data_IF_344547187816
#
_entry.id   IF_344547187816
#
_cell.length_a   1.000
_cell.length_b   1.000
_cell.length_c   1.000
_cell.angle_alpha   90.00
_cell.angle_beta   90.00
_cell.angle_gamma   90.00
#
_symmetry.space_group_name_H-M   'P 1'
#
loop_
_entity.id
_entity.type
_entity.pdbx_description
1 polymer ?
#
# COMPACT_ATOMS: atom_id res chain seq x y z
N UNK A 1 -8.25 -2.95 9.98
CA UNK A 1 -8.30 -3.55 8.69
C UNK A 1 -7.24 -3.98 8.63
N UNK A 2 -7.19 -5.39 7.87
CA UNK A 2 -6.30 -6.55 7.36
C UNK A 2 -6.70 -6.96 5.87
N UNK A 3 -6.08 -5.89 4.80
CA UNK A 3 -6.26 -6.56 3.86
C UNK A 3 -5.20 -7.62 3.48
N UNK A 4 -5.26 -8.86 3.18
CA UNK A 4 -4.36 -9.90 3.02
C UNK A 4 -3.64 -9.41 1.83
N UNK A 5 -2.48 -9.68 1.33
CA UNK A 5 -1.95 -9.83 -0.07
C UNK A 5 -1.43 -8.21 -0.46
N UNK A 6 -1.71 -7.61 0.48
CA UNK A 6 -2.47 -5.83 -0.44
C UNK A 6 -0.34 -5.20 -0.36
N UNK A 7 0.36 -6.10 0.24
CA UNK A 7 2.04 -5.56 -0.37
C UNK A 7 2.34 -5.77 -2.00
N UNK A 8 2.29 -4.97 -2.69
CA UNK A 8 2.88 -5.41 -3.78
C UNK A 8 4.54 -4.63 -4.70
N UNK A 9 4.66 -5.05 -5.76
CA UNK A 9 5.67 -4.50 -6.41
C UNK A 9 5.25 -3.62 -7.42
N UNK A 10 5.65 -2.27 -7.72
CA UNK A 10 5.71 -1.44 -8.99
C UNK A 10 5.30 -2.08 -10.58
N UNK A 11 4.17 -2.20 -11.04
CA UNK A 11 4.19 -2.22 -12.72
C UNK A 11 3.81 -1.35 -13.32
N UNK A 12 4.84 -1.72 -14.78
CA UNK A 12 4.87 -0.81 -15.80
C UNK A 12 3.69 -0.54 -16.23
N UNK A 13 2.85 -1.46 -16.40
CA UNK A 13 1.19 -1.22 -16.75
C UNK A 13 0.54 0.02 -16.06
N UNK A 14 0.74 0.02 -14.80
CA UNK A 14 0.22 0.83 -13.92
C UNK A 14 0.96 2.46 -13.82
N UNK A 15 2.12 2.74 -14.90
CA UNK A 15 2.82 3.89 -15.05
C UNK A 15 3.84 3.55 -13.88
N UNK A 16 4.32 2.55 -13.47
CA UNK A 16 5.37 2.25 -12.42
C UNK A 16 4.69 2.85 -11.41
N UNK A 17 3.40 2.36 -10.85
CA UNK A 17 2.38 2.17 -9.39
C UNK A 17 2.52 0.72 -9.07
N UNK A 18 2.51 0.62 -7.60
CA UNK A 18 1.59 -0.60 -7.07
C UNK A 18 -0.15 -0.34 -7.61
N UNK A 19 -0.87 -1.64 -7.37
CA UNK A 19 -1.81 -1.78 -7.32
C UNK A 19 -2.79 -0.85 -6.00
N UNK A 20 -2.56 -0.57 -5.03
CA UNK A 20 -2.52 0.14 -4.38
C UNK A 20 -2.75 1.51 -4.31
N UNK A 21 -1.63 2.00 -4.59
CA UNK A 21 -1.17 3.23 -5.44
C UNK A 21 -2.06 3.74 -6.69
N UNK A 22 -2.17 2.35 -7.60
CA UNK A 22 -2.87 3.00 -8.89
C UNK A 22 -4.59 2.77 -8.35
N UNK A 23 -4.94 2.41 -7.47
CA UNK A 23 -6.31 2.50 -6.98
C UNK A 23 -6.93 3.97 -6.70
N UNK A 24 -8.37 4.18 -6.66
CA UNK A 24 -8.63 4.99 -5.86
C UNK A 24 -9.44 5.31 -4.80
N UNK A 25 -8.98 5.44 -3.88
CA UNK A 25 -9.19 4.97 -2.23
C UNK A 25 -9.24 6.24 -1.68
N UNK A 26 -10.27 6.65 -1.64
CA UNK A 26 -10.40 8.16 -0.66
C UNK A 26 -10.96 8.03 0.94
N UNK A 27 -11.06 7.09 1.02
CA UNK A 27 -11.31 6.24 2.17
C UNK A 27 -10.23 6.37 3.04
N UNK A 28 -9.18 5.05 2.50
CA UNK A 28 -7.45 5.08 2.99
C UNK A 28 -7.16 6.30 3.09
N UNK A 29 -7.21 6.65 1.69
CA UNK A 29 -6.18 9.04 1.71
C UNK A 29 -6.23 9.12 2.75
N UNK A 30 -7.73 9.22 3.10
CA UNK A 30 -8.38 10.25 4.35
C UNK A 30 -7.56 9.78 5.58
N UNK A 31 -7.77 8.45 5.91
CA UNK A 31 -7.11 8.03 7.04
C UNK A 31 -5.79 7.82 6.67
N UNK A 32 -4.99 7.80 5.97
CA UNK A 32 -3.39 7.63 5.59
C UNK A 32 -3.39 9.50 5.96
N UNK A 33 -3.76 10.69 5.77
CA UNK A 33 -3.41 11.78 6.03
C UNK A 33 -3.77 12.24 7.45
N UNK A 34 -4.88 11.86 7.92
CA UNK A 34 -5.09 12.15 9.04
C UNK A 34 -4.47 11.67 10.37
N UNK A 35 -4.12 10.31 10.16
CA UNK A 35 -3.14 9.31 11.14
C UNK A 35 -1.85 9.49 10.67
N UNK A 36 -1.06 8.19 11.17
CA UNK A 36 -0.08 7.87 10.75
C UNK A 36 0.37 6.77 10.40
N UNK A 37 0.82 7.10 9.47
CA UNK A 37 1.50 5.55 8.35
C UNK A 37 3.05 5.04 8.78
N UNK A 38 3.32 3.82 8.76
CA UNK A 38 3.97 3.01 8.99
C UNK A 38 4.49 1.95 8.04
N UNK A 39 5.84 1.51 8.22
CA UNK A 39 5.70 -0.19 7.50
C UNK A 39 6.33 -1.52 8.34
N UNK A 40 5.82 -2.20 7.90
CA UNK A 40 5.97 -3.10 8.77
C UNK A 40 7.19 -4.14 8.09
N UNK A 41 8.15 -5.10 8.63
CA UNK A 41 8.41 -6.18 8.30
C UNK A 41 8.20 -6.97 8.84
N UNK A 42 7.55 -8.33 8.25
CA UNK A 42 6.41 -9.76 8.93
C UNK A 42 7.80 -10.44 9.12
N UNK A 43 8.61 -10.89 8.12
CA UNK A 43 9.79 -11.46 7.33
C UNK A 43 11.15 -10.91 7.84
N UNK A 44 11.65 -11.97 9.06
CA UNK A 44 13.00 -11.35 9.26
C UNK A 44 14.39 -10.75 8.22
N UNK A 45 15.11 -10.43 8.13
CA UNK A 45 16.34 -10.48 7.23
C UNK A 45 16.74 -12.26 7.39
N UNK A 46 17.40 -12.61 6.49
CA UNK A 46 18.57 -13.72 6.53
C UNK A 46 19.88 -13.42 6.88
#
# INVERSE_FOLDING_TARGET
>A
MIPDGAADEPHASLGGKTPLQAANLPALDGVAREGIVGRSRNVPDR
#
